data_IF_457153516738
#
_entry.id   IF_457153516738
#
_cell.length_a   1.000
_cell.length_b   1.000
_cell.length_c   1.000
_cell.angle_alpha   90.00
_cell.angle_beta   90.00
_cell.angle_gamma   90.00
#
_symmetry.space_group_name_H-M   'P 1'
#
loop_
_entity.id
_entity.type
_entity.pdbx_description
1 polymer ?
#
# COMPACT_ATOMS: atom_id res chain seq x y z
N UNK A 1 5.22 6.08 32.61
CA UNK A 1 4.97 4.44 32.37
C UNK A 1 3.59 3.79 32.78
N UNK A 2 3.42 4.52 34.37
CA UNK A 2 1.85 4.06 35.21
C UNK A 2 0.37 3.63 34.29
N UNK A 3 0.35 4.73 33.04
CA UNK A 3 -0.90 4.51 32.52
C UNK A 3 -1.28 3.39 31.36
N UNK A 4 -0.18 3.36 30.74
CA UNK A 4 0.01 2.20 29.81
C UNK A 4 -0.64 1.16 29.89
N UNK A 5 -0.26 0.46 31.55
CA UNK A 5 -0.52 -1.02 31.75
C UNK A 5 -2.32 -0.77 32.35
N UNK A 6 -2.47 0.09 32.99
CA UNK A 6 -3.25 0.27 33.58
C UNK A 6 -4.27 0.35 32.63
N UNK A 7 -4.36 1.00 31.57
CA UNK A 7 -5.88 0.67 30.29
C UNK A 7 -5.44 -0.40 29.56
N UNK A 8 -4.83 -1.37 29.89
CA UNK A 8 -4.87 -2.27 29.12
C UNK A 8 -4.34 -2.19 27.83
N UNK A 9 -3.85 -1.30 27.62
CA UNK A 9 -3.20 -0.74 26.21
C UNK A 9 -3.04 -1.78 25.19
N UNK A 10 -1.96 -2.30 25.17
CA UNK A 10 -1.47 -3.77 24.54
C UNK A 10 -2.78 -4.26 24.19
N UNK A 11 -4.00 -4.60 24.86
CA UNK A 11 -4.39 -5.86 24.56
C UNK A 11 -6.01 -5.04 23.02
N UNK A 12 -6.08 -3.62 23.34
CA UNK A 12 -7.12 -2.68 22.53
C UNK A 12 -6.30 -2.41 21.26
N UNK A 13 -4.98 -2.46 21.83
CA UNK A 13 -4.15 -2.03 20.10
C UNK A 13 -3.73 -3.60 18.98
N UNK A 14 -3.51 -4.85 20.09
CA UNK A 14 -4.09 -6.25 19.30
C UNK A 14 -4.82 -6.56 18.70
N UNK A 15 -5.97 -5.78 19.31
CA UNK A 15 -7.49 -5.75 19.00
C UNK A 15 -8.14 -4.73 17.25
N UNK A 16 -7.55 -3.86 17.63
CA UNK A 16 -7.62 -2.54 16.58
C UNK A 16 -6.68 -3.40 15.32
N UNK A 17 -4.93 -3.79 15.82
CA UNK A 17 -4.30 -4.21 14.25
C UNK A 17 -4.70 -5.70 14.06
N UNK A 18 -6.14 -6.51 14.33
CA UNK A 18 -6.70 -7.62 13.80
C UNK A 18 -7.85 -6.87 12.95
N UNK A 19 -8.01 -5.55 12.78
CA UNK A 19 -9.18 -4.99 12.09
C UNK A 19 -8.46 -4.22 11.02
N UNK A 20 -6.92 -4.45 10.35
CA UNK A 20 -5.92 -3.92 10.27
C UNK A 20 -6.18 -4.72 8.35
N UNK A 21 -6.16 -4.19 7.51
CA UNK A 21 -6.01 -5.68 6.02
C UNK A 21 -4.72 -5.08 5.59
N UNK A 22 -4.19 -4.35 5.70
CA UNK A 22 -2.15 -3.83 6.00
C UNK A 22 -1.58 -4.03 6.73
N UNK A 23 0.02 -4.44 6.14
CA UNK A 23 0.76 -4.81 7.19
C UNK A 23 1.32 -3.57 7.61
N UNK A 24 1.58 -2.46 7.37
CA UNK A 24 1.93 -0.88 7.60
C UNK A 24 0.42 -0.39 8.66
N UNK A 25 -0.54 -0.31 8.28
CA UNK A 25 -1.53 -0.18 9.19
C UNK A 25 -1.55 -0.83 10.93
N UNK A 26 -1.34 -2.37 10.56
CA UNK A 26 -0.99 -3.14 11.20
C UNK A 26 -0.07 -2.71 12.42
N UNK A 27 0.78 -2.21 11.84
CA UNK A 27 2.30 -1.84 12.61
C UNK A 27 1.57 -0.09 12.93
N UNK A 28 1.47 0.83 12.95
CA UNK A 28 0.83 1.49 13.05
C UNK A 28 0.00 1.51 13.96
N UNK A 29 -1.15 0.48 13.90
CA UNK A 29 -1.89 0.19 15.30
C UNK A 29 -1.08 -0.10 16.79
N UNK A 30 -0.77 -1.00 16.09
CA UNK A 30 0.51 -1.42 17.28
C UNK A 30 1.30 -0.13 18.02
N UNK A 31 1.56 0.77 17.30
CA UNK A 31 2.98 1.68 17.76
C UNK A 31 2.17 3.06 18.51
N UNK A 32 1.28 2.67 18.18
CA UNK A 32 -0.03 3.88 18.70
C UNK A 32 0.11 4.01 20.50
N UNK A 33 0.51 5.32 20.50
CA UNK A 33 0.84 5.78 21.71
C UNK A 33 -0.53 6.95 22.71
N UNK A 34 -0.89 6.52 24.01
CA UNK A 34 -2.01 7.81 24.08
C UNK A 34 -1.89 9.10 23.86
N UNK A 35 -2.16 9.78 23.60
CA UNK A 35 -1.85 10.99 23.58
C UNK A 35 -1.62 12.83 24.77
N UNK A 36 -0.51 13.02 24.08
CA UNK A 36 0.23 13.87 25.30
C UNK A 36 -0.58 14.95 25.80
N UNK A 37 -1.43 15.68 24.97
CA UNK A 37 -2.54 16.30 25.58
C UNK A 37 -3.95 16.74 24.84
N UNK A 38 -4.53 17.34 25.20
CA UNK A 38 -6.19 17.00 24.68
C UNK A 38 -6.46 17.52 22.97
N UNK A 39 -5.51 18.50 22.87
CA UNK A 39 -5.35 19.02 21.72
C UNK A 39 -5.02 18.08 20.37
N UNK A 40 -4.11 17.05 21.08
CA UNK A 40 -4.00 15.89 20.08
C UNK A 40 -4.89 14.44 19.86
N UNK A 41 -5.43 14.46 21.20
CA UNK A 41 -6.86 13.54 21.22
C UNK A 41 -8.09 13.95 20.38
N UNK A 42 -8.77 15.07 20.46
CA UNK A 42 -9.57 16.16 19.57
C UNK A 42 -9.36 16.10 18.39
N UNK A 43 -8.02 16.07 18.24
CA UNK A 43 -7.45 15.79 16.82
C UNK A 43 -7.95 14.72 16.31
N UNK A 44 -6.97 13.53 16.72
CA UNK A 44 -7.09 12.29 16.49
C UNK A 44 -8.43 11.66 16.15
N UNK A 45 -9.24 12.21 17.62
CA UNK A 45 -10.70 11.64 17.65
C UNK A 45 -11.73 12.20 16.32
N UNK A 46 -11.31 13.59 15.68
CA UNK A 46 -12.34 14.04 14.50
C UNK A 46 -11.53 13.46 13.57
N UNK A 47 -9.99 13.00 13.28
CA UNK A 47 -9.99 12.48 12.05
C UNK A 47 -10.35 10.96 11.95
N UNK A 48 -10.62 10.45 12.94
CA UNK A 48 -11.32 8.98 13.10
C UNK A 48 -12.55 9.11 12.68
N UNK A 49 -13.56 9.90 13.32
CA UNK A 49 -15.07 10.66 13.12
C UNK A 49 -15.33 10.60 11.60
N UNK A 50 -14.14 11.52 10.61
CA UNK A 50 -14.37 12.03 9.61
C UNK A 50 -13.53 10.51 8.41
N UNK A 51 -12.82 9.91 9.15
CA UNK A 51 -12.69 8.78 8.13
C UNK A 51 -13.80 7.67 8.26
N UNK A 52 -14.68 7.44 8.92
CA UNK A 52 -15.61 6.49 9.80
C UNK A 52 -16.67 7.51 8.48
N UNK A 53 -17.14 8.52 8.54
CA UNK A 53 -18.19 9.10 7.97
C UNK A 53 -17.56 9.28 6.39
N UNK A 54 -16.47 9.51 6.12
CA UNK A 54 -16.49 9.19 4.36
C UNK A 54 -16.21 8.10 4.01
N UNK A 55 -16.09 7.17 4.77
CA UNK A 55 -16.22 5.54 4.24
C UNK A 55 -17.61 4.85 4.02
N UNK A 56 -18.80 5.44 4.94
CA UNK A 56 -19.70 5.70 5.13
C UNK A 56 -20.35 5.85 3.63
N UNK A 57 -20.08 6.99 3.34
CA UNK A 57 -20.48 7.63 2.22
C UNK A 57 -20.03 7.10 0.91
N UNK A 58 -18.68 6.44 0.94
CA UNK A 58 -18.14 5.41 0.10
C UNK A 58 -17.74 4.49 -0.02
N UNK A 59 -18.81 3.47 -0.04
CA UNK A 59 -18.49 2.52 -0.01
C UNK A 59 -17.82 1.66 -0.58
N UNK A 60 -17.65 2.30 -2.25
CA UNK A 60 -16.85 1.40 -2.99
C UNK A 60 -15.05 2.10 -3.17
N UNK A 61 -14.54 2.77 -2.00
CA UNK A 61 -13.53 3.17 -1.56
C UNK A 61 -12.73 2.03 -0.76
N UNK A 62 -12.56 0.96 -1.55
CA UNK A 62 -11.59 -0.57 -1.06
C UNK A 62 -10.27 -0.29 -1.58
N UNK A 63 -9.24 -0.68 -0.80
CA UNK A 63 -7.75 -1.11 -0.49
C UNK A 63 -7.23 -2.06 -0.76
N UNK A 64 -8.17 -3.00 -1.35
CA UNK A 64 -8.49 -4.55 -1.74
C UNK A 64 -7.08 -4.77 -2.59
N UNK A 65 -6.70 -5.83 -2.31
CA UNK A 65 -5.36 -6.66 -2.82
C UNK A 65 -3.91 -5.85 -3.13
N UNK A 66 -4.05 -4.82 -2.06
CA UNK A 66 -3.24 -4.34 -2.17
C UNK A 66 -1.93 -4.93 -0.87
N UNK A 67 -0.69 -4.70 -1.65
CA UNK A 67 0.54 -5.55 -0.88
C UNK A 67 1.12 -4.70 -0.30
N UNK A 68 2.08 -4.88 0.61
CA UNK A 68 3.17 -3.61 1.36
C UNK A 68 4.61 -3.98 0.62
N UNK A 69 4.59 -2.96 -0.01
CA UNK A 69 5.82 -2.80 -1.16
C UNK A 69 7.55 -2.58 -0.84
N UNK A 70 7.38 -1.36 0.92
CA UNK A 70 8.44 -1.40 1.50
C UNK A 70 9.62 -1.93 0.94
N UNK A 71 9.61 -3.42 0.79
CA UNK A 71 10.79 -4.22 0.91
C UNK A 71 11.02 -4.30 -0.94
N UNK A 72 10.35 -4.95 -1.15
CA UNK A 72 10.45 -4.19 -3.23
C UNK A 72 10.91 -3.03 -3.16
N UNK A 73 10.67 -2.09 -2.79
CA UNK A 73 11.00 -0.73 -2.88
C UNK A 73 12.53 -0.57 -2.76
N UNK A 74 12.98 -1.10 -1.42
CA UNK A 74 14.07 -1.13 -0.71
C UNK A 74 15.21 -1.74 -1.20
N UNK A 75 14.70 -2.78 -1.87
CA UNK A 75 15.72 -3.97 -2.58
C UNK A 75 16.02 -3.18 -3.90
N UNK A 76 14.76 -2.33 -4.91
CA UNK A 76 14.92 -2.04 -6.11
C UNK A 76 16.03 -0.86 -6.08
N UNK A 77 16.16 0.02 -4.69
CA UNK A 77 17.05 1.18 -4.36
C UNK A 77 18.38 0.75 -4.41
N UNK A 78 18.85 -0.79 -3.96
CA UNK A 78 20.07 -1.12 -4.19
C UNK A 78 20.12 -2.05 -5.25
N UNK A 79 19.65 -1.40 -6.01
CA UNK A 79 19.92 -2.18 -8.28
C UNK A 79 19.29 -3.69 -7.82
N UNK A 80 18.34 -4.43 -7.04
CA UNK A 80 18.25 -5.76 -7.07
C UNK A 80 17.11 -5.40 -8.39
N UNK A 81 17.00 -6.98 -8.86
CA UNK A 81 16.23 -7.58 -9.96
C UNK A 81 14.74 -7.70 -9.39
N UNK A 82 13.51 -6.77 -9.79
CA UNK A 82 12.19 -7.07 -9.09
C UNK A 82 11.51 -8.40 -9.96
N UNK A 83 11.26 -9.28 -9.56
CA UNK A 83 10.10 -10.03 -10.40
C UNK A 83 8.69 -9.60 -11.03
N UNK A 84 8.50 -10.05 -11.73
CA UNK A 84 6.82 -9.52 -12.78
C UNK A 84 5.78 -8.96 -11.80
N UNK A 85 5.59 -10.12 -10.90
CA UNK A 85 4.75 -10.42 -9.87
C UNK A 85 4.80 -8.88 -8.87
N UNK A 86 5.84 -8.36 -8.27
CA UNK A 86 6.51 -7.76 -7.93
C UNK A 86 6.11 -6.33 -7.95
N UNK A 87 6.48 -5.79 -9.28
CA UNK A 87 6.13 -4.82 -10.07
C UNK A 87 4.65 -4.50 -10.29
N UNK A 88 4.06 -5.24 -10.61
CA UNK A 88 2.46 -5.51 -10.27
C UNK A 88 1.72 -5.05 -9.27
N UNK A 89 2.45 -5.11 -8.17
CA UNK A 89 2.30 -5.15 -6.64
C UNK A 89 2.51 -3.54 -6.57
N UNK A 90 3.65 -3.00 -6.80
CA UNK A 90 4.21 -1.62 -6.84
C UNK A 90 2.78 -0.70 -7.83
N UNK A 91 2.40 -1.27 -9.07
CA UNK A 91 1.90 -0.61 -9.90
C UNK A 91 0.45 -0.29 -8.97
N UNK A 92 -0.52 -1.69 -8.39
CA UNK A 92 -1.64 -1.66 -7.62
C UNK A 92 -1.87 -0.61 -6.49
N UNK A 93 -0.14 -0.31 -5.84
CA UNK A 93 -0.97 -0.05 -4.49
C UNK A 93 -0.67 1.58 -5.05
N UNK A 94 0.38 1.80 -6.22
CA UNK A 94 0.20 3.39 -6.81
C UNK A 94 -1.25 3.98 -7.58
N UNK A 95 -1.87 3.08 -8.54
CA UNK A 95 -3.19 3.15 -8.79
C UNK A 95 -4.14 3.47 -7.84
N UNK A 96 -4.12 2.45 -6.50
CA UNK A 96 -5.47 2.56 -5.71
C UNK A 96 -4.87 3.95 -4.55
N UNK A 97 -3.65 4.48 -4.92
CA UNK A 97 -3.39 5.62 -3.92
C UNK A 97 -4.09 6.40 -4.57
N UNK A 98 -3.66 6.89 -6.07
CA UNK A 98 -4.16 7.83 -6.63
C UNK A 98 -5.74 7.98 -6.72
N UNK A 99 -6.50 6.95 -6.97
CA UNK A 99 -7.97 6.95 -6.74
C UNK A 99 -8.61 7.01 -5.46
N UNK A 100 -7.80 6.54 -4.07
CA UNK A 100 -7.76 7.30 -3.01
C UNK A 100 -8.31 8.64 -3.11
N UNK A 101 -6.77 8.99 -3.34
CA UNK A 101 -6.73 10.31 -3.25
C UNK A 101 -7.83 11.34 -3.83
N UNK A 102 -7.90 10.97 -5.98
CA UNK A 102 -9.07 11.48 -6.17
C UNK A 102 -10.30 11.69 -5.74
N UNK A 103 -10.56 10.47 -4.80
CA UNK A 103 -11.86 10.28 -3.80
C UNK A 103 -11.70 11.13 -3.04
N UNK A 104 -11.33 11.44 -2.04
CA UNK A 104 -10.94 12.54 -0.92
C UNK A 104 -11.08 13.82 -1.46
N UNK A 105 -10.08 14.26 -2.25
CA UNK A 105 -9.89 15.17 -3.14
C UNK A 105 -11.24 15.85 -3.74
N UNK A 106 -12.23 14.58 -4.14
CA UNK A 106 -13.61 15.03 -4.26
C UNK A 106 -14.67 15.60 -3.45
N UNK A 107 -14.42 15.04 -2.55
CA UNK A 107 -15.44 15.22 -1.21
C UNK A 107 -15.19 16.16 -0.13
N UNK A 108 -13.91 17.10 -0.61
CA UNK A 108 -13.47 18.06 0.34
C UNK A 108 -14.22 19.16 1.15
N UNK A 109 -15.63 19.11 0.93
CA UNK A 109 -16.35 19.85 2.03
C UNK A 109 -16.97 18.75 2.97
N UNK A 110 -16.83 17.69 2.78
CA UNK A 110 -17.21 16.95 3.82
C UNK A 110 -15.92 16.16 4.68
N UNK A 111 -14.39 16.44 4.30
CA UNK A 111 -13.46 15.57 5.14
C UNK A 111 -12.75 16.98 4.63
N UNK A 112 -12.77 17.72 5.88
CA UNK A 112 -11.19 18.54 6.02
C UNK A 112 -9.83 18.09 6.20
N UNK A 113 -9.75 17.15 7.51
CA UNK A 113 -8.83 16.75 7.65
C UNK A 113 -8.23 15.47 6.50
N UNK A 114 -9.02 14.73 5.80
CA UNK A 114 -8.39 13.98 5.01
C UNK A 114 -8.05 14.73 3.95
N UNK A 115 -8.91 15.56 3.49
CA UNK A 115 -8.15 16.41 2.24
C UNK A 115 -6.97 16.84 2.73
N UNK A 116 -6.74 17.65 3.56
CA UNK A 116 -5.09 17.86 3.69
C UNK A 116 -3.92 16.81 4.17
N UNK A 117 -4.58 15.16 4.26
CA UNK A 117 -3.55 14.20 4.56
C UNK A 117 -3.30 13.74 2.68
N UNK A 118 -4.65 14.01 2.04
CA UNK A 118 -4.81 13.25 0.68
C UNK A 118 -3.47 14.47 -0.09
N UNK A 119 -3.75 15.33 -0.08
CA UNK A 119 -2.34 16.82 -0.63
C UNK A 119 -1.08 16.18 -0.67
N UNK A 120 -1.39 15.20 0.38
CA UNK A 120 0.60 14.60 0.27
C UNK A 120 0.83 13.73 -0.37
N UNK A 121 -0.29 12.86 -0.50
CA UNK A 121 0.00 11.69 -1.14
C UNK A 121 0.64 12.02 -2.96
N UNK A 122 1.62 11.31 -3.11
CA UNK A 122 2.16 11.70 -4.81
C UNK A 122 1.88 10.53 -5.54
N UNK A 123 1.38 11.12 -6.55
CA UNK A 123 0.89 10.84 -7.82
C UNK A 123 2.17 9.41 -8.96
N UNK A 124 2.43 8.95 -9.02
CA UNK A 124 3.79 8.67 -10.15
C UNK A 124 3.16 8.16 -11.39
N UNK A 125 2.91 8.80 -12.51
CA UNK A 125 1.69 7.70 -13.51
C UNK A 125 2.80 7.22 -14.47
N UNK A 126 4.02 7.91 -14.63
CA UNK A 126 5.13 7.48 -15.06
C UNK A 126 5.34 5.97 -14.91
N UNK A 127 5.05 5.41 -13.78
CA UNK A 127 5.75 4.17 -12.97
C UNK A 127 4.91 3.01 -13.60
N UNK A 128 3.44 3.69 -12.99
CA UNK A 128 2.40 3.09 -13.67
C UNK A 128 2.35 2.67 -14.51
N UNK A 129 1.88 3.58 -16.01
CA UNK A 129 2.29 3.13 -17.28
C UNK A 129 3.97 2.26 -17.64
N UNK A 130 4.89 2.60 -17.12
CA UNK A 130 5.65 2.08 -17.61
C UNK A 130 5.86 0.78 -17.66
N UNK A 131 5.03 0.50 -15.85
CA UNK A 131 4.64 -1.18 -15.48
C UNK A 131 3.69 -1.69 -16.55
N UNK A 132 2.29 -0.95 -16.68
CA UNK A 132 0.85 -1.14 -17.22
C UNK A 132 1.39 -1.32 -19.05
N UNK A 133 2.58 -0.91 -19.53
CA UNK A 133 3.05 -0.85 -20.99
C UNK A 133 3.91 -2.56 -21.15
N UNK A 134 4.27 -2.79 -20.01
CA UNK A 134 4.97 -3.95 -20.22
C UNK A 134 4.17 -5.58 -19.14
N UNK A 135 3.47 -5.21 -18.47
CA UNK A 135 2.86 -6.43 -17.35
C UNK A 135 1.17 -6.32 -17.65
N UNK A 136 0.69 -7.55 -17.86
CA UNK A 136 -0.77 -7.02 -17.36
C UNK A 136 -0.93 -7.45 -15.74
N UNK A 137 -2.33 -7.68 -15.29
CA UNK A 137 -2.68 -7.93 -14.13
C UNK A 137 -2.05 -9.65 -13.15
N UNK A 138 -1.99 -10.28 -14.45
CA UNK A 138 -1.15 -11.14 -13.78
C UNK A 138 0.31 -11.67 -14.16
N UNK A 139 1.02 -10.40 -14.43
CA UNK A 139 2.44 -10.28 -13.93
C UNK A 139 2.80 -10.88 -15.32
N UNK A 140 1.91 -10.94 -16.41
CA UNK A 140 2.17 -11.59 -17.64
C UNK A 140 2.54 -10.47 -18.70
N UNK A 141 4.07 -10.62 -19.32
CA UNK A 141 4.37 -9.61 -20.63
C UNK A 141 3.68 -9.25 -21.78
N UNK A 142 3.03 -8.10 -21.88
CA UNK A 142 2.61 -7.59 -22.71
C UNK A 142 3.19 -7.80 -24.23
N UNK A 143 2.35 -7.80 -25.67
CA UNK A 143 2.82 -8.18 -26.94
C UNK A 143 3.12 -6.66 -27.12
N UNK A 144 2.62 -5.39 -26.45
CA UNK A 144 3.61 -3.91 -26.71
C UNK A 144 4.25 -3.57 -26.19
N UNK A 145 5.30 -4.40 -25.16
CA UNK A 145 6.49 -4.31 -24.51
C UNK A 145 7.74 -4.13 -25.45
N UNK A 146 8.30 -3.56 -24.92
CA UNK A 146 9.69 -3.25 -25.57
C UNK A 146 10.53 -4.63 -25.88
N UNK A 147 11.49 -4.98 -26.87
CA UNK A 147 12.07 -5.95 -27.07
C UNK A 147 13.16 -6.21 -26.30
N UNK A 148 13.74 -5.45 -25.41
CA UNK A 148 14.72 -5.78 -24.66
C UNK A 148 13.90 -6.25 -23.09
N UNK A 149 12.63 -5.91 -22.96
CA UNK A 149 12.22 -6.21 -21.94
C UNK A 149 11.43 -7.73 -21.36
N UNK A 150 11.09 -7.99 -23.36
CA UNK A 150 10.59 -9.39 -23.49
C UNK A 150 12.03 -10.42 -23.18
N UNK A 151 13.00 -10.16 -23.79
CA UNK A 151 14.11 -10.82 -23.56
C UNK A 151 14.92 -10.62 -22.28
N UNK A 152 14.47 -9.68 -21.08
CA UNK A 152 14.98 -10.31 -19.77
C UNK A 152 13.65 -10.80 -19.04
N UNK A 153 12.54 -10.88 -19.46
CA UNK A 153 11.74 -11.50 -18.63
C UNK A 153 11.90 -12.83 -19.34
N UNK A 154 12.20 -13.00 -20.48
CA UNK A 154 12.42 -14.69 -21.35
C UNK A 154 13.77 -15.29 -20.24
N UNK A 155 14.92 -14.36 -20.46
CA UNK A 155 15.73 -15.41 -19.64
C UNK A 155 15.70 -15.70 -18.15
N UNK A 156 14.85 -14.43 -17.50
CA UNK A 156 14.00 -14.93 -16.19
C UNK A 156 13.51 -15.80 -15.73
N UNK A 157 12.64 -16.53 -16.73
CA UNK A 157 11.87 -17.52 -17.31
C UNK A 157 12.37 -18.67 -17.72
N UNK A 158 13.88 -18.57 -18.14
CA UNK A 158 14.82 -19.71 -18.47
C UNK A 158 15.70 -20.44 -16.85
N UNK A 159 15.75 -19.64 -16.39
CA UNK A 159 16.85 -19.35 -15.52
C UNK A 159 16.07 -20.16 -14.20
N UNK A 160 14.76 -19.77 -14.35
CA UNK A 160 13.69 -20.32 -12.74
C UNK A 160 13.71 -21.91 -13.27
N UNK A 161 13.49 -22.03 -15.05
CA UNK A 161 13.18 -23.71 -15.43
C UNK A 161 14.36 -24.27 -14.85
N UNK A 162 15.47 -24.19 -15.59
CA UNK A 162 16.71 -24.73 -15.05
C UNK A 162 17.19 -24.60 -13.45
N UNK A 163 16.78 -24.12 -12.71
CA UNK A 163 17.23 -24.48 -11.21
C UNK A 163 15.89 -24.99 -10.82
N UNK A 164 14.35 -25.45 -11.63
CA UNK A 164 13.66 -26.44 -10.91
C UNK A 164 13.69 -27.89 -11.14
N UNK A 165 14.99 -27.71 -12.43
CA UNK A 165 15.38 -29.18 -13.22
C UNK A 165 16.38 -29.63 -12.09
N UNK A 166 17.19 -28.45 -11.73
CA UNK A 166 18.01 -29.32 -10.90
C UNK A 166 17.94 -29.37 -9.61
N UNK A 167 16.63 -28.97 -9.39
CA UNK A 167 16.10 -29.53 -7.31
C UNK A 167 15.21 -30.67 -7.99
N UNK A 168 14.95 -31.16 -8.50
CA UNK A 168 14.53 -32.72 -8.55
C UNK A 168 15.32 -33.60 -9.13
N UNK A 169 16.37 -33.96 -8.52
CA UNK A 169 17.14 -35.21 -8.32
C UNK A 169 17.05 -35.71 -6.80
#
# INVERSE_FOLDING_TARGET
MKSFVALEMPLVLEQLAEHCQFSASRELAISLRPANSIEVSEYRLNETTEARTFLNNHPHTSIENIFDVRDEINRARLSAILQPIELVRIRNILVASRELKKTILAASNESAILFQQAQILVDLPNIEDAIGRCLNDQAEVLSTASKGWKNCVRKLKTQRMTFYKNLSI
#
